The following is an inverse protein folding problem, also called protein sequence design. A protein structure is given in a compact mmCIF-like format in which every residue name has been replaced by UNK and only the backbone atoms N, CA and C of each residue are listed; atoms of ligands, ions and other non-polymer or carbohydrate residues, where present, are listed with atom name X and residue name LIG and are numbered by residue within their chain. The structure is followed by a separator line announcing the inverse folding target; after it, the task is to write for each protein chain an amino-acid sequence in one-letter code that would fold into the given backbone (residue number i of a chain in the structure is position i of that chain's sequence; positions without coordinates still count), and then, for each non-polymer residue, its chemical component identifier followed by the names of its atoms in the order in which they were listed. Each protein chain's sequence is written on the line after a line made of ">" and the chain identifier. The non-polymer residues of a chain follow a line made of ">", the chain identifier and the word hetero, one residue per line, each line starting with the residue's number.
data_IF_452744942991
#
_entry.id   IF_452744942991
#
_cell.length_a   1.000
_cell.length_b   1.000
_cell.length_c   1.000
_cell.angle_alpha   90.00
_cell.angle_beta   90.00
_cell.angle_gamma   90.00
#
_symmetry.space_group_name_H-M   'P 1'
#
loop_
_entity.id
_entity.type
_entity.pdbx_description
1 polymer ?
#
# COMPACT_ATOMS: atom_id res chain seq x y z
N UNK A 1 5.80 25.06 -5.56
CA UNK A 1 5.59 24.52 -4.01
C UNK A 1 4.11 24.35 -3.97
N UNK A 2 3.23 25.82 -4.86
CA UNK A 2 1.42 25.03 -5.19
C UNK A 2 1.80 24.02 -6.05
N UNK A 3 2.36 23.21 -6.96
CA UNK A 3 2.05 22.85 -7.93
C UNK A 3 1.54 21.07 -7.88
N UNK A 4 2.33 20.98 -6.59
CA UNK A 4 2.10 19.60 -5.80
C UNK A 4 0.72 19.38 -5.02
N UNK A 5 0.11 20.70 -4.23
CA UNK A 5 -1.26 20.97 -3.67
C UNK A 5 -2.34 20.53 -4.67
N UNK A 6 -1.94 21.66 -5.71
CA UNK A 6 -3.18 21.77 -6.72
C UNK A 6 -3.00 20.26 -7.44
N UNK A 7 -2.99 19.47 -7.71
CA UNK A 7 -2.70 18.36 -8.07
C UNK A 7 -3.17 16.95 -6.98
N UNK A 8 -2.69 17.27 -5.77
CA UNK A 8 -3.18 16.64 -4.67
C UNK A 8 -4.90 16.60 -4.68
N UNK A 9 -5.13 18.12 -4.41
CA UNK A 9 -6.32 18.17 -4.66
C UNK A 9 -7.29 17.80 -5.98
N UNK A 10 -6.74 17.35 -7.19
CA UNK A 10 -7.20 17.27 -8.37
C UNK A 10 -7.82 15.77 -8.29
N UNK A 11 -6.45 15.20 -7.58
CA UNK A 11 -6.33 13.59 -7.41
C UNK A 11 -7.01 12.93 -5.98
N UNK A 12 -7.50 13.88 -5.43
CA UNK A 12 -7.84 13.19 -3.71
C UNK A 12 -8.51 12.20 -4.10
N UNK A 13 -9.90 12.26 -4.51
CA UNK A 13 -10.77 10.87 -4.78
C UNK A 13 -9.76 9.86 -5.20
N UNK A 14 -9.62 9.94 -6.41
CA UNK A 14 -8.41 8.83 -7.14
C UNK A 14 -7.47 8.35 -5.59
N UNK A 15 -6.84 8.89 -5.19
CA UNK A 15 -5.69 8.38 -4.28
C UNK A 15 -6.34 8.01 -3.08
N UNK A 16 -7.76 8.01 -2.25
CA UNK A 16 -8.53 7.47 -1.31
C UNK A 16 -9.05 6.30 -1.97
N UNK A 17 -9.56 6.40 -3.33
CA UNK A 17 -9.96 4.77 -3.73
C UNK A 17 -8.74 4.26 -4.15
N UNK A 18 -7.69 4.12 -4.11
CA UNK A 18 -6.32 3.34 -4.01
C UNK A 18 -5.53 3.28 -2.98
N UNK A 19 -5.95 3.58 -1.96
CA UNK A 19 -5.36 3.67 -0.34
C UNK A 19 -6.91 2.55 -0.35
N UNK A 20 -8.04 2.81 -0.46
CA UNK A 20 -9.17 1.92 0.21
C UNK A 20 -8.73 0.24 -0.26
N UNK A 21 -8.49 0.52 -1.89
CA UNK A 21 -8.71 -0.93 -2.19
C UNK A 21 -7.33 -2.11 -2.14
N UNK A 22 -6.14 -0.97 -1.40
CA UNK A 22 -5.24 -1.97 -1.10
C UNK A 22 -5.20 -2.25 0.72
N UNK A 23 -6.38 -1.53 1.08
CA UNK A 23 -6.70 -1.63 2.80
C UNK A 23 -7.76 -2.86 2.37
N UNK A 24 -8.27 -3.11 1.69
CA UNK A 24 -9.36 -4.61 1.42
C UNK A 24 -8.11 -6.06 0.87
N UNK A 25 -7.15 -5.42 1.30
CA UNK A 25 -6.27 -7.10 0.78
C UNK A 25 -5.91 -7.66 2.35
N UNK A 26 -6.11 -8.66 3.08
CA UNK A 26 -6.08 -9.00 4.21
C UNK A 26 -4.66 -9.65 4.29
N UNK A 27 -3.47 -8.57 4.18
CA UNK A 27 -2.42 -8.87 4.22
C UNK A 27 -1.66 -9.20 5.68
N UNK A 28 -2.28 -10.10 6.21
CA UNK A 28 -2.10 -10.20 7.37
C UNK A 28 -0.48 -11.67 7.46
N UNK A 29 0.69 -10.59 7.73
CA UNK A 29 1.90 -11.56 7.47
C UNK A 29 2.25 -12.74 8.55
N UNK A 30 1.47 -12.87 9.70
CA UNK A 30 1.61 -13.53 10.98
C UNK A 30 0.35 -14.71 10.34
N UNK A 31 -0.12 -14.81 10.02
CA UNK A 31 -1.24 -15.85 9.25
C UNK A 31 -0.12 -16.79 8.14
N UNK A 32 -0.18 -18.03 8.10
CA UNK A 32 0.53 -19.30 7.00
C UNK A 32 -0.73 -18.68 6.04
N UNK A 33 -2.46 -18.72 6.36
CA UNK A 33 -3.41 -18.89 5.63
C UNK A 33 -3.52 -17.39 4.68
N UNK A 34 -2.82 -16.41 4.66
CA UNK A 34 -3.02 -15.13 4.59
C UNK A 34 -1.61 -15.30 3.13
N UNK A 35 -0.57 -15.95 3.20
CA UNK A 35 0.08 -15.95 2.07
C UNK A 35 -0.09 -16.17 0.54
N UNK A 36 -1.00 -16.03 0.38
CA UNK A 36 -1.62 -15.63 -0.68
C UNK A 36 -2.06 -14.29 -1.10
N UNK A 37 -2.22 -13.77 0.24
CA UNK A 37 -2.79 -12.27 0.37
C UNK A 37 -1.21 -11.48 0.21
N UNK A 38 -0.61 -12.24 0.88
CA UNK A 38 0.77 -10.96 0.69
C UNK A 38 0.94 -11.34 -0.30
N UNK A 39 1.14 -12.22 -1.46
CA UNK A 39 1.69 -11.83 -2.85
C UNK A 39 0.75 -10.82 -3.64
N UNK A 40 -0.73 -11.15 -3.31
CA UNK A 40 -1.26 -9.85 -4.04
C UNK A 40 -1.16 -8.99 -3.90
N UNK A 41 -1.04 -8.49 -2.64
CA UNK A 41 -0.63 -7.27 -1.98
C UNK A 41 0.75 -6.44 -2.38
N UNK A 42 1.73 -7.01 -2.46
CA UNK A 42 3.17 -7.23 -3.09
C UNK A 42 2.70 -6.59 -5.11
N UNK A 43 2.01 -7.86 -5.45
CA UNK A 43 1.53 -7.28 -6.57
C UNK A 43 0.78 -6.15 -6.48
N UNK A 44 -0.37 -5.79 -6.29
CA UNK A 44 -1.02 -4.19 -6.02
C UNK A 44 0.34 -2.79 -5.46
N UNK A 45 0.87 -3.16 -4.35
CA UNK A 45 2.24 -2.14 -4.24
C UNK A 45 2.96 -1.83 -6.09
N UNK A 46 3.29 -2.88 -6.50
CA UNK A 46 3.98 -3.26 -7.69
C UNK A 46 3.73 -2.02 -8.55
N UNK A 47 1.96 -2.33 -8.56
CA UNK A 47 1.46 -1.84 -9.80
C UNK A 47 1.20 -0.41 -9.23
N UNK A 48 0.93 0.05 -8.48
CA UNK A 48 0.92 1.55 -7.90
C UNK A 48 2.15 2.44 -8.10
N UNK A 49 3.33 1.45 -7.68
CA UNK A 49 4.62 2.30 -8.26
C UNK A 49 4.46 2.38 -9.51
N UNK A 50 4.80 1.51 -10.43
CA UNK A 50 4.44 1.63 -11.86
C UNK A 50 3.30 2.99 -12.35
N UNK A 51 2.38 3.01 -12.25
CA UNK A 51 1.30 3.74 -12.29
C UNK A 51 2.08 5.55 -11.44
N UNK A 52 2.59 5.21 -10.77
CA UNK A 52 3.29 6.24 -10.15
C UNK A 52 4.34 6.99 -10.76
N UNK A 53 4.72 6.20 -11.38
CA UNK A 53 5.18 6.39 -12.91
C UNK A 53 7.12 6.06 -12.84
N UNK A 54 7.53 4.86 -11.36
CA UNK A 54 8.75 4.15 -11.49
C UNK A 54 8.99 3.72 -12.19
N UNK A 55 10.55 3.74 -13.00
CA UNK A 55 11.44 3.49 -14.37
C UNK A 55 10.99 1.49 -14.00
N UNK A 56 11.39 1.31 -12.89
CA UNK A 56 11.41 -0.36 -12.54
C UNK A 56 10.67 -0.46 -11.12
N UNK A 57 9.94 -1.72 -11.22
CA UNK A 57 9.48 -2.06 -10.21
C UNK A 57 9.62 -3.59 -10.22
N UNK A 58 10.74 -4.55 -9.05
CA UNK A 58 10.64 -5.45 -9.08
C UNK A 58 10.57 -6.24 -7.64
N UNK A 59 9.27 -7.59 -7.80
CA UNK A 59 9.31 -8.10 -6.40
C UNK A 59 10.76 -8.99 -6.44
N UNK A 60 11.50 -8.96 -5.38
CA UNK A 60 12.18 -9.77 -4.87
C UNK A 60 11.30 -11.06 -3.72
N UNK A 61 11.40 -12.24 -4.10
CA UNK A 61 11.42 -13.33 -3.56
C UNK A 61 12.54 -13.41 -1.85
N UNK A 62 12.07 -14.01 -0.94
CA UNK A 62 12.84 -13.98 0.01
C UNK A 62 12.00 -15.73 1.05
N UNK A 63 12.71 -15.74 1.92
CA UNK A 63 12.72 -17.06 2.90
C UNK A 63 11.36 -16.49 3.51
N UNK A 64 10.92 -15.57 3.88
CA UNK A 64 10.10 -14.81 3.98
C UNK A 64 8.65 -14.31 3.63
N UNK A 65 8.14 -12.95 3.50
CA UNK A 65 7.46 -12.36 2.59
C UNK A 65 8.13 -11.82 1.36
N UNK A 66 7.19 -11.75 0.40
CA UNK A 66 8.16 -10.34 -1.16
C UNK A 66 8.71 -9.30 -0.53
N UNK A 67 9.69 -8.82 -1.23
CA UNK A 67 10.17 -7.39 -0.96
C UNK A 67 9.75 -6.81 -2.71
N UNK A 68 9.12 -5.66 -2.48
CA UNK A 68 8.75 -4.98 -3.45
C UNK A 68 9.86 -3.74 -3.37
N UNK A 69 10.48 -3.45 -4.76
CA UNK A 69 11.28 -2.51 -4.88
C UNK A 69 11.41 -1.70 -6.11
N UNK A 70 10.89 -0.63 -6.13
CA UNK A 70 11.20 0.34 -7.31
C UNK A 70 12.09 1.27 -7.14
N UNK A 71 12.24 2.03 -8.36
CA UNK A 71 12.83 3.17 -8.56
C UNK A 71 12.44 4.12 -9.56
N UNK A 72 13.15 5.27 -9.59
CA UNK A 72 13.00 6.41 -10.30
C UNK A 72 14.51 7.40 -9.98
N UNK A 73 15.48 7.12 -11.02
CA UNK A 73 16.49 7.96 -11.38
C UNK A 73 16.34 9.02 -12.41
N UNK A 74 16.07 10.50 -12.06
CA UNK A 74 15.65 11.23 -13.13
C UNK A 74 17.33 12.07 -13.54
N UNK A 75 18.21 12.06 -12.50
CA UNK A 75 19.45 12.97 -12.78
C UNK A 75 20.36 12.26 -11.64
N UNK A 76 21.23 11.41 -12.18
CA UNK A 76 21.92 10.48 -11.35
C UNK A 76 23.13 11.29 -10.68
N UNK A 77 23.55 12.78 -11.03
CA UNK A 77 24.14 13.40 -10.32
C UNK A 77 23.58 13.99 -8.65
N UNK A 78 22.24 13.91 -8.70
CA UNK A 78 21.34 14.23 -7.77
C UNK A 78 21.38 13.55 -6.51
N UNK A 79 21.29 13.86 -5.89
CA UNK A 79 20.62 12.83 -4.00
C UNK A 79 19.92 12.45 -4.80
N UNK A 80 19.54 10.90 -3.86
CA UNK A 80 18.52 9.89 -4.09
C UNK A 80 17.76 9.85 -2.81
N UNK A 81 16.36 9.96 -2.86
CA UNK A 81 15.76 9.96 -1.46
C UNK A 81 15.58 8.49 -1.76
N UNK A 82 15.67 7.29 -0.31
CA UNK A 82 15.21 6.21 -0.43
C UNK A 82 14.22 6.46 0.49
N UNK A 83 13.00 5.47 0.14
CA UNK A 83 11.33 5.61 0.85
C UNK A 83 11.43 3.97 1.13
N UNK A 84 10.88 4.14 2.70
CA UNK A 84 10.73 2.56 2.75
C UNK A 84 8.91 2.89 4.03
N UNK A 85 8.59 1.76 3.88
CA UNK A 85 7.53 0.97 4.15
C UNK A 85 7.31 -0.37 4.17
N UNK A 86 6.27 -0.38 4.70
CA UNK A 86 5.50 -2.00 4.91
C UNK A 86 4.21 -2.27 4.27
N UNK A 87 3.75 -3.31 3.59
CA UNK A 87 2.67 -3.19 3.50
C UNK A 87 1.76 -4.26 3.97
N UNK A 88 2.30 -4.98 4.99
CA UNK A 88 1.39 -6.07 5.61
C UNK A 88 0.61 -5.63 7.28
N UNK A 89 -0.03 -6.33 7.34
CA UNK A 89 -0.92 -6.09 8.55
C UNK A 89 -1.16 -7.12 9.42
N UNK A 90 -0.98 -6.18 11.15
CA UNK A 90 -1.16 -7.52 11.71
C UNK A 90 -2.55 -8.07 11.98
N UNK A 91 -2.84 -9.91 12.80
CA UNK A 91 -3.91 -10.15 12.81
C UNK A 91 -4.89 -9.41 13.80
N UNK A 92 -6.49 -9.42 13.02
CA UNK A 92 -7.68 -8.74 13.48
C UNK A 92 -8.18 -9.28 14.86
N UNK A 93 -7.49 -10.08 15.34
CA UNK A 93 -8.11 -11.26 16.66
C UNK A 93 -8.02 -10.12 17.79
N UNK A 94 -9.18 -9.30 18.05
CA UNK A 94 -10.21 -10.66 18.76
C UNK A 94 -11.27 -10.19 16.78
N UNK A 95 -11.53 -10.70 16.59
CA UNK A 95 -12.75 -9.95 15.22
C UNK A 95 -13.87 -9.49 16.09
N UNK A 96 -14.81 -10.12 17.48
CA UNK A 96 -15.75 -9.56 17.91
C UNK A 96 -15.72 -8.19 18.47
N UNK A 97 -14.10 -7.88 18.21
CA UNK A 97 -14.53 -6.17 18.84
C UNK A 97 -14.81 -5.25 17.76
N UNK A 98 -14.68 -5.78 16.47
CA UNK A 98 -14.42 -4.66 15.64
C UNK A 98 -16.04 -4.56 15.12
N UNK A 99 -16.53 -2.77 14.97
CA UNK A 99 -17.96 -2.69 14.46
C UNK A 99 -18.12 -2.61 13.47
N UNK A 100 -17.06 -2.93 12.29
CA UNK A 100 -17.19 -2.64 11.08
C UNK A 100 -15.95 -4.36 10.73
N UNK A 101 -16.37 -4.67 9.07
CA UNK A 101 -15.40 -5.85 8.75
C UNK A 101 -14.15 -5.07 8.44
N UNK A 102 -13.01 -5.78 9.41
CA UNK A 102 -11.36 -4.90 9.43
C UNK A 102 -11.33 -4.93 7.92
N UNK A 103 -11.42 -5.58 6.88
CA UNK A 103 -10.66 -5.64 5.34
C UNK A 103 -12.14 -4.64 4.79
N UNK A 104 -13.54 -4.67 4.65
CA UNK A 104 -14.00 -3.44 4.05
C UNK A 104 -14.07 -2.22 4.61
N UNK A 105 -13.06 -1.35 4.16
CA UNK A 105 -13.00 0.13 4.59
C UNK A 105 -14.22 0.82 4.88
N UNK A 106 -14.25 1.59 6.04
CA UNK A 106 -15.79 2.09 6.26
C UNK A 106 -15.06 3.62 6.63
N UNK A 107 -15.45 4.55 6.17
CA UNK A 107 -15.48 6.15 6.24
C UNK A 107 -16.37 6.39 7.14
N UNK A 108 -16.22 7.13 8.22
CA UNK A 108 -17.40 7.89 9.12
C UNK A 108 -16.46 8.66 9.83
N UNK A 109 -17.03 10.04 9.79
CA UNK A 109 -16.84 10.96 10.60
C UNK A 109 -15.38 11.62 10.27
N UNK A 110 -15.34 11.59 8.89
CA UNK A 110 -13.69 12.00 8.57
C UNK A 110 -12.58 11.00 8.71
N UNK A 111 -13.06 9.59 9.27
CA UNK A 111 -11.89 8.66 9.40
C UNK A 111 -12.16 7.67 8.93
N UNK A 112 -11.51 6.84 8.38
CA UNK A 112 -11.35 5.50 7.89
C UNK A 112 -11.08 4.55 8.66
N UNK A 113 -12.00 3.50 8.78
CA UNK A 113 -11.65 2.18 9.58
C UNK A 113 -11.45 1.39 9.03
N UNK A 114 -10.38 0.79 9.43
CA UNK A 114 -9.99 -0.45 8.45
C UNK A 114 -8.82 -1.05 9.55
N UNK A 115 -8.31 -2.62 9.22
CA UNK A 115 -6.83 -2.80 10.24
C UNK A 115 -5.57 -2.42 8.88
#
# INVERSE_FOLDING_TARGET
>A
MQAWKDYQEQHKDRFLNELLDLLRIPSISAKSENKADMVACAEAVKQRLLEAGADTVTIYETPGHPIVYGEKIIDPSKPTVLVYGHYDVQPVDPLNLWHSDPFDPTIKDGKIFAR
#
